data_IF_068038759370
#
_entry.id   IF_068038759370
#
_cell.length_a   1.000
_cell.length_b   1.000
_cell.length_c   1.000
_cell.angle_alpha   90.00
_cell.angle_beta   90.00
_cell.angle_gamma   90.00
#
_symmetry.space_group_name_H-M   'P 1'
#
loop_
_entity.id
_entity.type
_entity.pdbx_description
1 polymer ?
#
# COMPACT_ATOMS: atom_id res chain seq x y z
N UNK A 1 -6.89 16.23 0.57
CA UNK A 1 -4.95 16.63 0.40
C UNK A 1 -4.87 16.22 -0.87
N UNK A 2 -3.84 17.11 -1.28
CA UNK A 2 -3.49 17.49 -2.73
C UNK A 2 -2.37 16.16 -2.47
N UNK A 3 -2.28 15.03 -3.59
CA UNK A 3 -1.36 14.11 -3.95
C UNK A 3 -0.27 14.67 -4.48
N UNK A 4 0.68 14.14 -3.77
CA UNK A 4 1.84 14.54 -4.03
C UNK A 4 3.15 13.43 -4.81
N UNK A 5 4.11 13.63 -5.63
CA UNK A 5 4.56 12.54 -6.01
C UNK A 5 5.90 12.18 -5.61
N UNK A 6 6.33 10.96 -5.82
CA UNK A 6 7.86 10.60 -5.36
C UNK A 6 7.78 9.97 -6.84
N UNK A 7 8.83 9.75 -7.99
CA UNK A 7 9.33 8.98 -8.58
C UNK A 7 8.06 8.91 -9.61
N UNK A 8 7.03 9.80 -9.68
CA UNK A 8 5.81 9.30 -10.70
C UNK A 8 4.97 8.66 -9.71
N UNK A 9 4.94 8.17 -8.81
CA UNK A 9 4.00 7.49 -8.54
C UNK A 9 3.27 8.16 -7.09
N UNK A 10 1.95 8.25 -6.87
CA UNK A 10 1.37 9.26 -6.35
C UNK A 10 1.96 8.73 -4.27
N UNK A 11 2.12 9.66 -3.60
CA UNK A 11 2.56 9.67 -2.60
C UNK A 11 1.33 10.70 -1.28
N UNK A 12 0.83 9.66 -0.66
CA UNK A 12 0.22 10.62 0.69
C UNK A 12 1.22 10.59 1.62
N UNK A 13 1.02 11.61 2.68
CA UNK A 13 1.82 11.58 3.96
C UNK A 13 0.79 12.01 5.12
N UNK A 14 0.40 11.05 5.95
CA UNK A 14 -0.21 10.83 7.01
C UNK A 14 0.16 12.11 8.75
N UNK A 15 -0.10 12.83 8.64
CA UNK A 15 0.45 13.53 10.03
C UNK A 15 -0.12 13.26 10.95
N UNK A 16 -1.34 12.60 10.99
CA UNK A 16 -2.08 12.85 12.21
C UNK A 16 -2.26 10.95 12.38
N UNK A 17 -1.71 10.58 13.53
CA UNK A 17 -1.96 9.40 13.90
C UNK A 17 -3.25 8.08 13.04
N UNK A 18 -3.11 7.23 12.66
CA UNK A 18 -3.62 6.55 11.85
C UNK A 18 -3.91 5.19 12.69
N UNK A 19 -5.36 4.64 12.51
CA UNK A 19 -5.46 3.25 12.77
C UNK A 19 -5.75 2.40 11.36
N UNK A 20 -5.58 1.34 11.47
CA UNK A 20 -5.31 0.42 10.10
C UNK A 20 -7.01 0.55 9.86
N UNK A 21 -7.96 1.06 10.32
CA UNK A 21 -9.39 0.70 9.73
C UNK A 21 -9.29 2.21 8.85
N UNK A 22 -8.99 3.18 9.41
CA UNK A 22 -8.79 4.86 8.96
C UNK A 22 -7.58 4.76 7.89
N UNK A 23 -6.76 3.45 7.82
CA UNK A 23 -6.16 3.70 6.36
C UNK A 23 -6.69 2.38 5.44
N UNK A 24 -7.14 2.04 5.66
CA UNK A 24 -8.39 1.25 4.44
C UNK A 24 -9.54 1.92 4.20
N UNK A 25 -10.24 3.41 5.05
CA UNK A 25 -10.83 4.42 4.26
C UNK A 25 -9.82 5.29 2.91
N UNK A 26 -8.84 5.56 3.69
CA UNK A 26 -8.04 6.50 3.05
C UNK A 26 -7.86 5.78 1.68
N UNK A 27 -7.26 4.24 1.85
CA UNK A 27 -6.98 3.41 0.69
C UNK A 27 -7.88 3.40 -0.53
N UNK A 28 -9.40 3.51 0.17
CA UNK A 28 -10.37 3.21 -0.74
C UNK A 28 -11.16 4.31 -1.36
N UNK A 29 -10.42 6.03 -0.60
CA UNK A 29 -10.69 6.93 -1.11
C UNK A 29 -9.88 7.71 -2.03
N UNK A 30 -8.53 7.55 -2.25
CA UNK A 30 -7.88 7.77 -2.55
C UNK A 30 -7.83 7.12 -4.15
N UNK A 31 -7.65 5.69 -4.07
CA UNK A 31 -7.58 4.40 -5.55
C UNK A 31 -9.26 5.02 -5.72
N UNK A 32 -10.17 5.66 -5.19
CA UNK A 32 -11.63 5.28 -5.95
C UNK A 32 -11.91 5.43 -7.30
N UNK A 33 -11.16 6.95 -7.85
CA UNK A 33 -11.05 8.08 -9.37
C UNK A 33 -10.87 6.67 -9.96
N UNK A 34 -9.76 5.82 -9.70
CA UNK A 34 -9.21 4.67 -10.84
C UNK A 34 -9.97 3.62 -10.57
N UNK A 35 -10.99 3.11 -9.37
CA UNK A 35 -11.71 1.86 -8.97
C UNK A 35 -13.01 2.09 -8.85
N UNK A 36 -14.01 1.88 -9.85
CA UNK A 36 -15.24 2.00 -9.05
C UNK A 36 -15.59 0.69 -8.21
N UNK A 37 -16.02 0.86 -7.33
CA UNK A 37 -16.56 0.28 -6.09
C UNK A 37 -15.54 -0.35 -5.20
N UNK A 38 -14.23 0.28 -4.95
CA UNK A 38 -13.21 -0.15 -3.75
C UNK A 38 -13.68 0.52 -2.55
N UNK A 39 -14.70 -0.12 -2.18
CA UNK A 39 -14.95 0.43 -0.79
C UNK A 39 -13.54 -0.11 0.44
N UNK A 40 -14.12 0.27 1.71
CA UNK A 40 -12.96 0.28 2.64
C UNK A 40 -12.90 -1.47 3.50
N UNK A 41 -14.41 -2.02 3.08
CA UNK A 41 -14.85 -3.53 3.71
C UNK A 41 -13.89 -3.97 2.78
N UNK A 42 -13.78 -3.97 1.46
CA UNK A 42 -13.22 -4.52 0.51
C UNK A 42 -11.93 -4.43 0.58
N UNK A 43 -11.34 -3.36 0.76
CA UNK A 43 -9.84 -3.53 1.18
C UNK A 43 -9.58 -3.93 2.36
N UNK A 44 -10.27 -3.78 3.42
CA UNK A 44 -9.81 -4.62 4.80
C UNK A 44 -9.98 -5.96 4.03
N UNK A 45 -10.75 -6.85 3.53
CA UNK A 45 -11.02 -7.95 3.06
C UNK A 45 -9.62 -8.80 2.04
N UNK A 46 -9.32 -7.85 1.29
CA UNK A 46 -8.39 -8.16 0.49
C UNK A 46 -6.89 -8.24 0.90
N UNK A 47 -6.91 -7.54 2.13
CA UNK A 47 -5.61 -7.39 2.79
C UNK A 47 -5.54 -8.53 3.73
N UNK A 48 -6.42 -8.68 4.28
CA UNK A 48 -6.71 -9.72 5.40
C UNK A 48 -6.53 -11.21 4.55
N UNK A 49 -7.38 -10.96 3.42
CA UNK A 49 -7.08 -12.60 2.70
C UNK A 49 -5.36 -12.99 2.22
N UNK A 50 -4.88 -11.55 2.09
CA UNK A 50 -3.38 -11.69 1.88
C UNK A 50 -2.55 -11.84 2.47
N UNK A 51 -2.39 -11.42 3.69
CA UNK A 51 -2.01 -11.11 4.75
C UNK A 51 -1.77 -12.98 5.18
N UNK A 52 -3.17 -13.68 5.42
CA UNK A 52 -2.74 -15.03 5.72
C UNK A 52 -2.88 -15.61 4.58
N UNK A 53 -2.06 -15.39 3.74
CA UNK A 53 -0.97 -15.92 3.04
C UNK A 53 0.21 -15.92 2.58
N UNK A 54 0.86 -15.00 3.37
CA UNK A 54 2.32 -14.50 3.53
C UNK A 54 2.42 -13.20 4.04
N UNK A 55 3.17 -13.08 4.63
CA UNK A 55 3.63 -11.56 5.43
C UNK A 55 3.52 -10.82 4.16
N UNK A 56 3.10 -9.57 4.80
CA UNK A 56 3.54 -8.43 3.78
C UNK A 56 4.23 -7.84 4.78
N UNK A 57 4.92 -7.58 5.85
CA UNK A 57 5.79 -6.72 6.26
C UNK A 57 6.92 -7.37 5.47
N UNK A 58 7.99 -6.45 4.88
CA UNK A 58 9.32 -6.38 4.16
C UNK A 58 10.77 -6.38 4.86
N UNK A 59 10.31 -5.83 6.26
CA UNK A 59 11.51 -4.72 6.72
C UNK A 59 11.33 -3.51 6.82
N UNK A 60 12.18 -2.87 7.42
CA UNK A 60 12.72 -1.11 7.03
C UNK A 60 11.27 -0.22 7.66
N UNK A 61 10.16 -1.05 8.20
CA UNK A 61 8.86 -0.05 9.08
C UNK A 61 7.93 -0.47 7.58
N UNK A 62 8.04 -1.06 7.05
CA UNK A 62 7.39 -1.16 5.31
C UNK A 62 6.67 -2.39 5.26
N UNK A 63 5.48 -2.32 4.80
CA UNK A 63 4.47 -3.11 4.56
C UNK A 63 3.69 -3.03 2.64
N UNK A 64 3.83 -4.31 2.07
CA UNK A 64 3.13 -4.11 0.80
C UNK A 64 2.12 -4.62 0.61
N UNK A 65 1.19 -3.76 0.28
CA UNK A 65 -0.54 -4.94 -0.07
C UNK A 65 -0.95 -4.82 -1.25
N UNK A 66 -1.56 -5.99 -1.46
CA UNK A 66 -1.77 -6.43 -3.41
C UNK A 66 -2.94 -6.51 -2.82
N UNK A 67 -3.77 -5.93 -3.20
CA UNK A 67 -5.38 -5.82 -3.58
C UNK A 67 -5.52 -6.13 -5.06
N UNK A 68 -5.34 -7.24 -5.51
CA UNK A 68 -6.46 -7.88 -6.51
C UNK A 68 -7.56 -8.05 -6.50
N UNK A 69 -7.63 -7.46 -7.28
CA UNK A 69 -9.38 -7.45 -7.45
C UNK A 69 -10.07 -7.29 -8.61
N UNK A 70 -11.38 -8.21 -9.37
CA UNK A 70 -11.56 -7.41 -10.57
C UNK A 70 -12.89 -6.32 -10.46
N UNK A 71 -12.61 -5.22 -9.60
CA UNK A 71 -13.16 -4.29 -9.56
C UNK A 71 -12.14 -2.79 -9.44
N UNK A 72 -10.96 -3.48 -9.23
CA UNK A 72 -9.55 -2.68 -10.07
C UNK A 72 -9.68 -2.91 -11.91
N UNK A 73 -9.85 -1.79 -12.50
CA UNK A 73 -9.92 -1.10 -13.85
C UNK A 73 -8.44 -1.08 -14.31
N UNK A 74 -8.14 -0.61 -13.54
CA UNK A 74 -6.28 0.08 -14.10
C UNK A 74 -5.66 -0.18 -12.93
N UNK A 75 -4.34 -1.16 -12.94
CA UNK A 75 -3.24 -1.23 -12.08
C UNK A 75 -2.89 0.15 -11.72
N UNK A 76 -2.49 0.07 -10.17
CA UNK A 76 -2.18 1.39 -9.59
C UNK A 76 -1.12 1.04 -8.29
N UNK A 77 -0.13 1.91 -8.44
CA UNK A 77 0.61 1.63 -6.88
C UNK A 77 0.18 2.96 -6.33
N UNK A 78 0.11 3.00 -5.04
CA UNK A 78 -0.07 4.15 -4.00
C UNK A 78 0.71 4.11 -2.87
N UNK A 79 1.81 4.88 -2.26
CA UNK A 79 2.85 4.92 -1.84
C UNK A 79 1.70 5.82 -0.10
N UNK A 80 1.97 5.08 1.03
CA UNK A 80 1.41 5.90 1.88
C UNK A 80 2.79 5.92 3.10
N UNK A 81 3.19 7.07 4.05
CA UNK A 81 3.74 7.50 4.48
C UNK A 81 3.31 7.81 5.96
N UNK A 82 3.55 7.80 7.15
CA UNK A 82 2.78 7.94 8.21
C UNK A 82 4.00 8.47 9.19
N UNK A 83 3.70 9.77 9.92
CA UNK A 83 4.57 10.50 11.00
C UNK A 83 5.12 9.85 11.99
N UNK A 84 3.79 9.04 12.57
CA UNK A 84 3.26 8.47 13.72
C UNK A 84 3.32 6.68 13.15
N UNK A 85 4.06 5.90 13.81
CA UNK A 85 4.19 4.69 13.48
C UNK A 85 2.81 4.04 14.16
N UNK A 86 2.57 3.11 13.22
CA UNK A 86 1.65 1.95 12.98
C UNK A 86 1.83 0.52 13.40
N UNK A 87 1.14 -0.36 14.19
CA UNK A 87 1.08 -1.44 15.24
C UNK A 87 0.44 -2.30 13.87
N UNK A 88 0.76 -2.79 12.91
CA UNK A 88 0.75 -3.52 11.85
C UNK A 88 0.95 -5.06 12.88
N UNK A 89 -0.48 -5.45 12.88
CA UNK A 89 -0.62 -6.96 13.58
C UNK A 89 -0.65 -8.18 11.98
N UNK A 90 0.01 -9.03 12.09
CA UNK A 90 0.58 -9.67 10.94
C UNK A 90 -0.53 -11.23 11.03
N UNK A 91 -1.42 -11.57 10.00
CA UNK A 91 -2.03 -12.45 10.61
C UNK A 91 -1.35 -13.62 9.65
N UNK A 92 -0.05 -13.74 9.31
CA UNK A 92 0.70 -14.91 8.74
C UNK A 92 1.28 -15.16 9.88
N UNK A 93 2.23 -14.50 10.86
CA UNK A 93 3.08 -14.34 11.69
C UNK A 93 2.83 -14.60 12.92
N UNK A 94 1.79 -13.84 13.12
CA UNK A 94 0.70 -13.42 14.72
C UNK A 94 1.81 -12.75 15.11
N UNK A 95 3.06 -11.64 14.69
CA UNK A 95 3.64 -10.65 14.95
C UNK A 95 3.05 -9.77 15.11
N UNK A 96 3.36 -8.74 15.93
CA UNK A 96 3.11 -7.23 15.77
C UNK A 96 4.48 -6.46 15.57
N UNK A 97 4.42 -5.92 13.75
CA UNK A 97 5.07 -4.99 13.64
C UNK A 97 4.95 -3.21 13.62
N UNK A 98 5.88 -2.34 13.92
CA UNK A 98 6.30 -0.90 13.74
C UNK A 98 6.13 -0.54 11.96
N UNK A 99 5.42 0.21 11.68
CA UNK A 99 5.53 0.39 10.01
C UNK A 99 5.20 1.84 10.25
N UNK A 100 5.45 2.60 9.27
CA UNK A 100 5.74 3.88 8.49
C UNK A 100 5.42 4.22 7.23
N UNK A 101 5.63 3.04 6.33
CA UNK A 101 5.60 3.00 4.77
C UNK A 101 4.92 1.90 4.46
N UNK A 102 3.78 2.06 4.01
CA UNK A 102 3.03 1.25 2.58
C UNK A 102 3.16 1.16 1.21
N UNK A 103 3.23 0.44 0.47
CA UNK A 103 2.90 0.04 -0.41
C UNK A 103 2.17 -0.64 -0.82
N UNK A 104 1.21 0.26 -1.67
CA UNK A 104 -0.21 -0.54 -1.72
C UNK A 104 -0.51 -0.43 -3.27
N UNK A 105 0.03 -1.58 -3.69
CA UNK A 105 -0.94 -2.18 -5.07
C UNK A 105 -2.13 -2.42 -5.63
N UNK A 106 -2.94 -1.76 -5.83
CA UNK A 106 -3.92 -2.27 -6.81
C UNK A 106 -3.92 -2.95 -7.69
N UNK A 107 -4.09 -4.25 -8.35
CA UNK A 107 -4.10 -4.84 -9.26
C UNK A 107 -5.34 -5.50 -10.15
N UNK A 108 -5.48 -4.82 -11.18
CA UNK A 108 -6.20 -5.82 -12.50
C UNK A 108 -5.91 -6.88 -12.49
N UNK A 109 -7.07 -8.04 -12.12
CA UNK A 109 -6.73 -9.60 -13.06
C UNK A 109 -6.22 -9.53 -14.42
N UNK A 110 -6.66 -8.05 -14.90
CA UNK A 110 -6.33 -8.22 -16.51
C UNK A 110 -5.09 -7.93 -16.84
N UNK A 111 -4.32 -7.34 -15.98
CA UNK A 111 -3.15 -6.87 -16.45
C UNK A 111 -1.75 -7.82 -16.02
N UNK A 112 -1.76 -8.66 -16.90
CA UNK A 112 -1.13 -9.70 -17.00
C UNK A 112 1.05 -9.23 -17.29
N UNK A 113 1.38 -8.09 -17.52
CA UNK A 113 2.40 -7.66 -17.44
C UNK A 113 2.83 -7.30 -16.13
N UNK A 114 2.15 -6.91 -15.49
CA UNK A 114 3.07 -5.97 -14.06
C UNK A 114 3.88 -4.75 -14.72
N UNK A 115 3.82 -3.77 -15.42
CA UNK A 115 4.32 -3.01 -16.01
C UNK A 115 4.71 -1.90 -14.70
N UNK A 116 3.08 -1.62 -14.61
CA UNK A 116 3.00 -0.09 -13.40
C UNK A 116 3.70 -0.70 -12.22
N UNK A 117 3.47 -1.85 -11.69
CA UNK A 117 4.35 -1.46 -10.61
C UNK A 117 5.95 -2.65 -10.48
N UNK A 118 6.09 -2.96 -11.46
CA UNK A 118 7.13 -3.33 -11.35
C UNK A 118 8.87 -2.36 -10.95
N UNK A 119 8.64 -1.29 -11.51
CA UNK A 119 9.55 -0.14 -11.33
C UNK A 119 9.70 -0.21 -9.72
N UNK A 120 8.09 -0.23 -9.06
CA UNK A 120 8.13 0.18 -7.00
C UNK A 120 8.93 -0.88 -7.01
N UNK A 121 8.28 -2.25 -7.36
CA UNK A 121 8.96 -3.49 -6.70
C UNK A 121 10.34 -4.09 -6.62
N UNK A 122 11.11 -3.34 -7.79
CA UNK A 122 13.06 -3.23 -8.18
C UNK A 122 13.50 -2.41 -6.63
N UNK A 123 12.53 -1.07 -6.17
CA UNK A 123 13.29 -0.03 -5.77
C UNK A 123 12.74 -0.55 -4.19
N UNK A 124 12.28 -1.84 -3.84
CA UNK A 124 12.00 -2.30 -2.74
C UNK A 124 12.84 -3.54 -2.26
N UNK A 125 14.47 -3.72 -3.01
CA UNK A 125 14.82 -4.26 -2.67
C UNK A 125 16.33 -4.52 -1.04
N UNK A 126 15.97 -2.73 -1.09
CA UNK A 126 17.12 -2.25 0.43
C UNK A 126 16.36 -1.54 1.38
N UNK A 127 16.95 -1.01 2.01
CA UNK A 127 16.75 -0.13 3.03
C UNK A 127 16.76 1.45 2.36
N UNK A 128 18.15 1.57 1.41
CA UNK A 128 18.00 3.21 1.44
C UNK A 128 17.16 3.07 -0.05
N UNK A 129 16.81 2.02 -0.81
CA UNK A 129 15.99 2.49 -2.26
C UNK A 129 14.76 2.65 -1.31
N UNK A 130 14.42 1.65 -0.44
CA UNK A 130 13.07 2.24 0.18
C UNK A 130 12.83 3.19 0.64
N UNK A 131 13.38 4.17 1.38
CA UNK A 131 13.88 5.57 1.94
C UNK A 131 13.61 6.38 0.67
N UNK A 132 14.66 6.13 -0.38
CA UNK A 132 14.70 7.06 -1.59
C UNK A 132 13.02 6.97 -1.89
N UNK A 133 12.24 5.91 -2.11
CA UNK A 133 11.13 5.56 -2.49
C UNK A 133 9.86 6.77 -1.49
N UNK A 134 9.78 6.90 -0.81
CA UNK A 134 9.25 7.32 0.31
C UNK A 134 10.00 8.71 0.17
N UNK A 135 10.67 9.43 -0.14
CA UNK A 135 11.30 10.72 -0.02
C UNK A 135 10.56 11.34 -1.45
N UNK A 136 10.16 12.73 -1.30
CA UNK A 136 9.40 14.11 -1.91
C UNK A 136 10.17 14.39 -3.05
N UNK A 137 10.37 14.68 -3.55
CA UNK A 137 10.29 15.36 -4.81
C UNK A 137 10.26 17.42 -4.42
#
# INVERSE_FOLDING_TARGET
>A
MPLKKSSDVPLVRLKAPVNQKHLFELIAEVLHPETLDLTPALVEKLVTEREREGETYIGYGTIILHLISEKVMQTTVLLVKTDSLLNWHSDYSGEVHQINKLVVLAISPHDQNGERFRPVMQKLADADSINQLFEME
#
